data_IF_075188929312
#
_entry.id   IF_075188929312
#
_cell.length_a   1.000
_cell.length_b   1.000
_cell.length_c   1.000
_cell.angle_alpha   90.00
_cell.angle_beta   90.00
_cell.angle_gamma   90.00
#
_symmetry.space_group_name_H-M   'P 1'
#
loop_
_entity.id
_entity.type
_entity.pdbx_description
1 polymer ?
#
# COMPACT_ATOMS: atom_id res chain seq x y z
N UNK A 1 -13.80 17.47 0.72
CA UNK A 1 -13.15 18.87 0.51
C UNK A 1 -12.13 19.74 0.15
N UNK A 2 -11.17 19.03 0.88
CA UNK A 2 -9.71 19.52 1.13
C UNK A 2 -9.15 19.25 -0.55
N UNK A 3 -9.10 18.20 -1.21
CA UNK A 3 -9.03 18.13 -2.28
C UNK A 3 -9.66 18.94 -3.74
N UNK A 4 -10.72 18.86 -3.54
CA UNK A 4 -11.79 19.55 -4.60
C UNK A 4 -11.67 20.92 -4.24
N UNK A 5 -11.89 21.49 -3.32
CA UNK A 5 -12.37 23.22 -3.43
C UNK A 5 -11.09 23.54 -3.79
N UNK A 6 -9.36 23.57 -3.50
CA UNK A 6 -8.25 23.87 -4.46
C UNK A 6 -8.19 23.50 -6.07
N UNK A 7 -8.69 22.34 -6.23
CA UNK A 7 -8.86 22.07 -7.79
C UNK A 7 -9.81 22.47 -8.72
N UNK A 8 -11.33 22.93 -7.71
CA UNK A 8 -11.94 24.00 -8.71
C UNK A 8 -11.61 25.13 -8.69
N UNK A 9 -10.93 25.61 -7.71
CA UNK A 9 -10.45 26.78 -7.72
C UNK A 9 -9.19 27.41 -8.77
N UNK A 10 -8.65 26.30 -8.84
CA UNK A 10 -7.24 26.68 -9.44
C UNK A 10 -7.52 26.28 -11.12
N UNK A 11 -8.55 25.44 -11.25
CA UNK A 11 -8.75 25.53 -12.56
C UNK A 11 -10.02 26.47 -13.42
N UNK A 12 -10.77 27.03 -12.50
CA UNK A 12 -11.71 28.16 -12.75
C UNK A 12 -10.20 29.72 -13.29
N UNK A 13 -9.62 29.45 -12.20
CA UNK A 13 -8.22 30.56 -12.10
C UNK A 13 -7.43 30.31 -13.46
N UNK A 14 -7.73 29.22 -14.36
CA UNK A 14 -6.68 28.77 -15.71
C UNK A 14 -5.46 28.79 -15.14
N UNK A 15 -5.25 28.76 -13.95
CA UNK A 15 -3.57 28.30 -14.08
C UNK A 15 -2.94 27.00 -14.14
N UNK A 16 -3.83 26.43 -14.31
CA UNK A 16 -3.06 24.84 -14.77
C UNK A 16 -3.30 24.04 -15.96
N UNK A 17 -2.22 23.85 -16.36
CA UNK A 17 -1.72 23.18 -17.67
C UNK A 17 -2.55 21.86 -17.98
N UNK A 18 -3.37 21.99 -18.89
CA UNK A 18 -4.33 20.82 -19.24
C UNK A 18 -3.73 19.11 -19.15
N UNK A 19 -2.31 19.12 -18.80
CA UNK A 19 -1.79 17.48 -18.14
C UNK A 19 -1.87 17.67 -17.20
N UNK A 20 -1.72 18.36 -16.30
CA UNK A 20 -2.06 18.18 -14.85
C UNK A 20 -3.38 18.01 -14.78
N UNK A 21 -4.57 18.64 -15.29
CA UNK A 21 -5.93 18.66 -15.37
C UNK A 21 -5.85 17.01 -15.15
N UNK A 22 -5.80 16.95 -16.48
CA UNK A 22 -6.07 15.61 -16.93
C UNK A 22 -5.74 14.72 -15.78
N UNK A 23 -4.69 14.36 -14.88
CA UNK A 23 -3.84 13.68 -14.12
C UNK A 23 -4.64 14.14 -12.89
N UNK A 24 -5.32 15.22 -12.66
CA UNK A 24 -6.24 15.64 -11.12
C UNK A 24 -7.35 15.12 -11.06
N UNK A 25 -8.53 14.63 -12.22
CA UNK A 25 -9.39 14.46 -12.63
C UNK A 25 -8.94 12.68 -12.55
N UNK A 26 -7.65 12.05 -13.10
CA UNK A 26 -7.69 10.70 -12.84
C UNK A 26 -7.81 10.37 -11.29
N UNK A 27 -7.00 11.54 -10.66
CA UNK A 27 -7.03 11.01 -8.72
C UNK A 27 -8.50 11.23 -8.35
N UNK A 28 -9.23 12.50 -8.94
CA UNK A 28 -10.48 12.47 -8.24
C UNK A 28 -11.72 11.72 -8.78
N UNK A 29 -11.66 10.92 -9.44
CA UNK A 29 -12.49 9.48 -10.07
C UNK A 29 -11.50 8.76 -8.77
N UNK A 30 -10.34 8.24 -8.69
CA UNK A 30 -9.47 7.18 -7.67
C UNK A 30 -10.31 7.82 -6.30
N UNK A 31 -10.39 8.97 -5.88
CA UNK A 31 -10.84 9.66 -4.13
C UNK A 31 -12.74 9.15 -4.44
N UNK A 32 -13.13 9.53 -5.42
CA UNK A 32 -14.76 9.12 -5.43
C UNK A 32 -14.84 7.31 -5.69
N UNK A 33 -13.71 6.63 -5.62
CA UNK A 33 -14.20 4.89 -6.25
C UNK A 33 -13.50 4.71 -4.20
N UNK A 34 -12.56 5.14 -3.92
CA UNK A 34 -12.88 5.14 -2.86
C UNK A 34 -13.43 5.45 -1.68
N UNK A 35 -14.43 6.51 -1.60
CA UNK A 35 -15.42 7.01 -1.04
C UNK A 35 -16.75 5.81 -0.91
N UNK A 36 -16.64 5.21 -2.29
CA UNK A 36 -17.45 4.14 -2.86
C UNK A 36 -17.11 2.97 -2.00
N UNK A 37 -16.19 3.05 -2.12
CA UNK A 37 -15.25 1.14 -1.52
C UNK A 37 -15.75 0.97 0.21
N UNK A 38 -15.53 2.70 0.47
CA UNK A 38 -15.65 3.01 2.04
C UNK A 38 -16.90 2.21 2.63
N UNK A 39 -17.89 3.08 2.07
CA UNK A 39 -18.89 3.28 2.51
C UNK A 39 -19.72 1.19 1.76
N UNK A 40 -19.18 1.17 0.42
CA UNK A 40 -19.53 -0.42 0.16
C UNK A 40 -19.24 -1.42 1.46
N UNK A 41 -17.92 -1.42 2.30
CA UNK A 41 -17.06 -1.88 2.94
C UNK A 41 -18.04 -2.32 4.43
N UNK A 42 -18.87 -1.11 4.60
CA UNK A 42 -19.10 -0.56 6.10
C UNK A 42 -21.18 -1.32 5.84
N UNK A 43 -21.50 -0.94 5.12
CA UNK A 43 -22.76 -1.54 4.58
C UNK A 43 -22.94 -2.76 4.33
N UNK A 44 -21.83 -3.28 3.72
CA UNK A 44 -21.85 -5.31 3.77
C UNK A 44 -21.14 -6.24 4.23
N UNK A 45 -20.54 -5.52 5.04
CA UNK A 45 -19.92 -5.71 6.20
C UNK A 45 -20.12 -5.92 7.44
N UNK A 46 -21.47 -5.36 7.70
CA UNK A 46 -22.36 -4.89 9.58
C UNK A 46 -23.17 -5.76 9.30
N UNK A 47 -23.82 -5.81 8.34
CA UNK A 47 -25.50 -7.05 8.30
C UNK A 47 -25.84 -8.35 8.55
N UNK A 48 -24.46 -8.89 9.06
CA UNK A 48 -24.16 -10.56 9.52
C UNK A 48 -23.55 -11.03 10.00
N UNK A 49 -22.02 -9.81 10.13
CA UNK A 49 -20.92 -10.19 10.83
C UNK A 49 -20.82 -9.20 11.43
N UNK A 50 -19.73 -8.99 12.77
CA UNK A 50 -19.55 -7.84 13.88
C UNK A 50 -18.17 -7.58 12.99
N UNK A 51 -17.19 -7.59 11.94
CA UNK A 51 -16.53 -7.79 11.48
C UNK A 51 -16.38 -7.55 10.04
N UNK A 52 -15.63 -5.96 8.97
CA UNK A 52 -15.47 -6.05 8.06
C UNK A 52 -14.81 -7.35 7.11
N UNK A 53 -14.55 -7.70 5.94
CA UNK A 53 -13.91 -8.45 5.47
C UNK A 53 -12.60 -7.83 5.51
N UNK A 54 -11.56 -8.67 5.62
CA UNK A 54 -9.73 -8.05 5.23
C UNK A 54 -9.63 -7.71 4.14
N UNK A 55 -10.58 -9.05 2.92
CA UNK A 55 -10.76 -8.30 1.27
C UNK A 55 -10.63 -6.59 1.50
N UNK A 56 -12.15 -6.38 1.55
CA UNK A 56 -12.45 -5.12 1.48
C UNK A 56 -11.51 -4.13 1.89
N UNK A 57 -11.28 -4.41 3.22
CA UNK A 57 -10.39 -3.45 4.21
C UNK A 57 -9.35 -3.59 3.39
N UNK A 58 -8.18 -4.72 2.39
CA UNK A 58 -7.14 -3.94 2.12
C UNK A 58 -7.10 -3.30 0.56
N UNK A 59 -8.12 -3.71 -0.20
CA UNK A 59 -8.57 -3.19 -1.04
C UNK A 59 -9.27 -1.33 -0.75
N UNK A 60 -9.10 -1.47 -0.10
CA UNK A 60 -9.72 0.04 0.39
C UNK A 60 -8.42 0.73 0.66
N UNK A 61 -7.69 0.19 2.03
CA UNK A 61 -6.13 0.83 1.99
C UNK A 61 -5.49 0.95 0.79
N UNK A 62 -5.18 -0.08 -0.12
CA UNK A 62 -4.61 0.06 -0.89
C UNK A 62 -4.95 0.75 -1.90
N UNK A 63 -6.17 1.32 -2.82
CA UNK A 63 -6.28 2.59 -3.16
C UNK A 63 -5.95 3.49 -2.71
N UNK A 64 -5.91 3.74 -1.54
CA UNK A 64 -5.94 5.19 -0.24
C UNK A 64 -4.07 5.44 -0.61
N UNK A 65 -3.35 4.19 -0.63
CA UNK A 65 -1.89 4.52 -1.02
C UNK A 65 -1.81 4.75 -2.41
N UNK A 66 -2.16 4.36 -3.14
CA UNK A 66 -1.81 4.71 -4.44
C UNK A 66 -2.74 6.24 -4.94
N UNK A 67 -3.64 6.86 -4.51
CA UNK A 67 -3.87 8.15 -4.32
C UNK A 67 -2.90 8.51 -3.20
N UNK A 68 -2.46 8.46 -2.34
CA UNK A 68 -1.44 9.35 -1.61
C UNK A 68 0.07 9.38 -2.90
N UNK A 69 0.39 7.93 -2.99
CA UNK A 69 1.20 8.38 -3.58
C UNK A 69 1.52 9.08 -5.47
N UNK A 70 0.05 8.96 -5.98
CA UNK A 70 0.10 9.75 -7.19
C UNK A 70 0.25 11.14 -6.61
N UNK A 71 -0.38 11.59 -5.75
CA UNK A 71 -0.05 13.06 -5.13
C UNK A 71 1.52 13.33 -4.91
N UNK A 72 1.70 12.51 -4.23
CA UNK A 72 3.25 12.81 -4.02
C UNK A 72 4.08 12.83 -5.23
N UNK A 73 3.85 12.09 -6.10
CA UNK A 73 4.81 11.86 -7.45
C UNK A 73 4.53 13.20 -8.36
N UNK A 74 3.18 13.42 -8.45
CA UNK A 74 2.70 14.73 -8.99
C UNK A 74 3.38 16.19 -8.36
N UNK A 75 3.45 16.35 -6.76
CA UNK A 75 3.61 17.24 -6.06
C UNK A 75 5.31 16.96 -6.22
N UNK A 76 6.08 16.23 -6.59
CA UNK A 76 7.57 16.27 -6.93
C UNK A 76 7.97 16.39 -8.27
N UNK A 77 7.07 16.45 -9.09
CA UNK A 77 7.22 16.56 -10.88
C UNK A 77 7.18 17.94 -11.19
N UNK A 78 5.98 18.72 -10.04
CA UNK A 78 5.26 20.11 -10.33
C UNK A 78 7.24 20.70 -9.67
N UNK A 79 7.23 20.72 -8.70
CA UNK A 79 8.47 21.20 -7.69
C UNK A 79 9.36 21.44 -8.08
N UNK A 80 10.02 19.90 -8.72
CA UNK A 80 11.65 19.85 -9.62
C UNK A 80 11.48 20.44 -10.74
N UNK A 81 10.42 21.08 -11.58
CA UNK A 81 9.61 21.18 -12.81
C UNK A 81 10.28 20.32 -13.90
N UNK A 82 10.32 18.99 -13.45
CA UNK A 82 10.40 17.54 -14.04
C UNK A 82 8.60 16.56 -14.80
N UNK A 83 9.55 16.02 -15.74
CA UNK A 83 8.13 15.78 -16.45
C UNK A 83 8.28 14.25 -16.89
N UNK A 84 8.95 13.49 -15.37
CA UNK A 84 9.43 12.04 -15.63
C UNK A 84 7.37 11.28 -15.35
N UNK A 85 7.90 10.24 -16.46
CA UNK A 85 6.63 9.07 -16.29
C UNK A 85 7.30 8.35 -15.06
N UNK A 86 6.35 7.97 -13.85
CA UNK A 86 6.35 6.60 -12.87
C UNK A 86 6.90 5.75 -13.34
N UNK A 87 6.48 4.81 -15.03
CA UNK A 87 7.32 3.67 -15.46
C UNK A 87 8.07 3.58 -16.14
N UNK A 88 8.82 4.69 -16.17
CA UNK A 88 10.00 5.37 -17.07
C UNK A 88 11.37 4.93 -16.28
N UNK A 89 11.18 4.52 -15.79
CA UNK A 89 12.49 4.42 -14.32
C UNK A 89 13.54 3.43 -15.29
N UNK A 90 14.58 3.81 -15.26
CA UNK A 90 15.70 2.82 -16.24
C UNK A 90 16.02 2.03 -15.41
N UNK A 91 16.22 0.68 -16.07
CA UNK A 91 16.75 -0.85 -15.49
C UNK A 91 17.38 -0.70 -14.11
N UNK A 92 18.72 0.72 -13.85
CA UNK A 92 19.30 0.88 -13.00
C UNK A 92 18.59 0.52 -11.89
N UNK A 93 17.07 1.28 -11.57
CA UNK A 93 16.71 1.37 -9.88
C UNK A 93 15.71 -0.40 -10.39
N UNK A 94 16.40 -1.17 -10.52
CA UNK A 94 14.94 -2.29 -10.43
C UNK A 94 15.08 -2.54 -8.71
N UNK A 95 16.01 -2.74 -8.02
CA UNK A 95 15.90 -3.04 -6.58
C UNK A 95 14.79 -2.05 -5.88
N UNK A 96 14.70 -0.91 -6.27
CA UNK A 96 14.20 0.38 -5.70
C UNK A 96 12.46 -0.12 -6.46
N UNK A 97 12.27 -0.36 -7.07
CA UNK A 97 11.13 -1.02 -7.94
C UNK A 97 10.29 -2.29 -7.13
N UNK A 98 11.24 -3.03 -6.78
CA UNK A 98 11.17 -4.10 -6.10
C UNK A 98 10.67 -3.85 -4.20
N UNK A 99 11.26 -3.40 -4.14
CA UNK A 99 11.17 -2.27 -2.43
C UNK A 99 10.03 -1.58 -2.65
N UNK A 100 9.21 -0.94 -3.41
CA UNK A 100 7.87 -0.12 -3.86
C UNK A 100 6.87 -1.48 -3.88
N UNK A 101 7.14 -2.48 -4.65
CA UNK A 101 6.35 -3.68 -4.77
C UNK A 101 6.23 -4.62 -3.58
N UNK A 102 6.90 -4.73 -2.87
CA UNK A 102 6.93 -5.02 -1.87
C UNK A 102 6.13 -4.64 -0.34
N UNK A 103 6.41 -2.90 -0.48
CA UNK A 103 5.94 -2.20 0.67
C UNK A 103 4.41 -2.31 -0.15
N UNK A 104 3.85 -2.01 -1.34
CA UNK A 104 2.53 -2.36 -1.67
C UNK A 104 1.96 -3.46 -1.14
N UNK A 105 2.63 -5.00 -1.55
CA UNK A 105 2.21 -6.11 -0.90
C UNK A 105 2.19 -6.02 0.34
N UNK A 106 2.95 -5.69 1.66
CA UNK A 106 3.17 -5.83 2.95
C UNK A 106 1.81 -4.92 3.36
N UNK A 107 1.29 -3.40 2.71
CA UNK A 107 0.15 -2.92 2.73
C UNK A 107 -1.26 -3.67 2.73
N UNK A 108 -1.34 -4.61 1.95
CA UNK A 108 -2.67 -5.41 1.74
C UNK A 108 -2.23 -6.64 2.84
N UNK A 109 -1.16 -7.51 2.76
CA UNK A 109 -1.26 -8.19 3.70
C UNK A 109 -1.03 -7.95 5.33
N UNK A 110 -0.69 -7.20 5.60
CA UNK A 110 -0.95 -5.80 7.05
C UNK A 110 -2.42 -5.63 6.89
N UNK A 111 -2.58 -5.24 6.26
CA UNK A 111 -4.79 -5.63 6.31
C UNK A 111 -5.26 -6.41 6.53
N UNK A 112 -4.78 -7.76 6.26
CA UNK A 112 -5.09 -9.15 6.54
C UNK A 112 -5.01 -9.61 7.71
N UNK A 113 -3.72 -9.10 7.98
CA UNK A 113 -3.45 -8.89 9.59
C UNK A 113 -4.58 -8.16 10.70
N UNK A 114 -4.80 -6.89 9.90
CA UNK A 114 -5.38 -6.39 11.07
C UNK A 114 -7.12 -6.61 11.01
N UNK A 115 -7.64 -7.33 9.61
CA UNK A 115 -8.96 -7.51 9.87
C UNK A 115 -9.37 -8.82 9.75
N UNK A 116 -8.21 -9.88 10.36
CA UNK A 116 -8.31 -11.09 10.49
C UNK A 116 -7.72 -11.39 12.16
N UNK A 117 -7.60 -10.18 12.86
CA UNK A 117 -6.88 -10.16 14.55
C UNK A 117 -5.69 -10.84 14.51
N UNK A 118 -5.20 -11.41 13.13
CA UNK A 118 -3.88 -12.28 13.17
C UNK A 118 -2.53 -11.72 13.91
N UNK A 119 -2.63 -10.73 14.31
CA UNK A 119 -1.80 -9.85 15.31
C UNK A 119 -1.64 -10.43 16.69
N UNK A 120 -2.68 -10.69 17.26
CA UNK A 120 -2.84 -11.64 18.50
C UNK A 120 -2.26 -13.02 18.64
N UNK A 121 -2.07 -13.62 17.63
CA UNK A 121 -2.30 -14.75 17.80
C UNK A 121 -0.36 -15.44 18.49
N UNK A 122 0.13 -15.30 17.59
CA UNK A 122 1.75 -15.54 18.10
C UNK A 122 2.63 -14.14 18.90
N UNK A 123 2.33 -13.75 20.33
CA UNK A 123 3.13 -12.68 20.32
C UNK A 123 4.49 -13.03 21.02
N UNK A 124 5.45 -13.76 20.90
CA UNK A 124 6.53 -14.05 20.55
C UNK A 124 7.12 -13.45 19.41
N UNK A 125 8.50 -12.92 19.67
CA UNK A 125 9.44 -12.60 18.62
C UNK A 125 10.90 -12.97 18.83
N UNK A 126 11.75 -13.36 17.68
CA UNK A 126 11.16 -13.20 16.55
C UNK A 126 10.71 -14.23 16.11
N UNK A 127 10.71 -15.55 16.84
CA UNK A 127 10.27 -16.75 16.87
C UNK A 127 8.40 -16.63 16.65
N UNK A 128 7.74 -17.77 16.80
CA UNK A 128 6.03 -17.74 16.52
C UNK A 128 6.09 -19.07 17.71
N UNK A 129 5.34 -18.64 18.91
CA UNK A 129 5.68 -20.07 20.16
C UNK A 129 6.80 -20.44 20.01
N UNK A 130 8.24 -20.26 19.97
CA UNK A 130 9.23 -21.10 19.85
C UNK A 130 9.79 -21.36 18.47
N UNK A 131 8.68 -21.47 17.90
CA UNK A 131 9.29 -22.21 16.11
C UNK A 131 9.42 -21.15 15.37
N UNK A 132 10.15 -20.86 14.25
CA UNK A 132 10.05 -20.21 13.36
C UNK A 132 8.62 -20.60 12.31
N UNK A 133 8.21 -21.65 11.88
CA UNK A 133 7.08 -21.57 11.62
C UNK A 133 6.03 -21.99 12.50
N UNK A 134 4.32 -21.37 12.18
CA UNK A 134 3.32 -21.73 13.03
C UNK A 134 3.12 -23.11 12.87
N UNK A 135 2.29 -23.13 14.09
CA UNK A 135 2.31 -24.95 14.97
C UNK A 135 1.33 -25.32 13.54
N UNK A 136 1.42 -27.00 13.76
CA UNK A 136 0.80 -27.49 13.27
C UNK A 136 -0.14 -27.99 11.86
N UNK A 137 -0.43 -27.56 11.24
CA UNK A 137 -1.21 -27.62 10.06
C UNK A 137 -1.02 -26.32 8.88
N UNK A 138 0.17 -25.71 9.14
CA UNK A 138 0.50 -24.42 8.59
C UNK A 138 0.75 -25.19 6.78
N UNK A 139 1.50 -26.00 7.16
CA UNK A 139 2.01 -26.49 5.53
C UNK A 139 0.70 -27.04 4.51
N UNK A 140 -0.56 -27.09 5.38
CA UNK A 140 -1.84 -27.39 4.74
C UNK A 140 -2.51 -26.47 4.52
N UNK A 141 -2.23 -25.06 5.26
CA UNK A 141 -3.09 -23.88 5.19
C UNK A 141 -1.73 -23.09 4.05
N UNK A 142 -1.02 -23.32 3.09
CA UNK A 142 0.17 -22.42 3.11
C UNK A 142 -0.78 -21.86 1.61
N UNK A 143 -0.84 -21.02 2.15
CA UNK A 143 -1.35 -19.58 0.98
C UNK A 143 -2.93 -19.52 1.19
N UNK A 144 -3.60 -19.79 2.53
CA UNK A 144 -4.58 -19.80 2.79
C UNK A 144 -4.59 -18.31 3.59
N UNK A 145 -5.31 -16.74 2.50
CA UNK A 145 -5.22 -15.71 2.94
C UNK A 145 -6.58 -15.40 3.82
N UNK A 146 -7.05 -16.77 4.45
CA UNK A 146 -8.08 -16.39 5.54
C UNK A 146 -7.79 -17.08 6.87
N UNK A 147 -6.57 -17.70 6.64
CA UNK A 147 -5.80 -18.29 8.31
C UNK A 147 -5.05 -16.94 8.62
N UNK A 148 -5.17 -16.65 9.56
CA UNK A 148 -4.75 -15.95 10.22
C UNK A 148 -3.11 -16.27 10.69
N UNK A 149 -2.39 -17.28 11.32
CA UNK A 149 -1.77 -18.06 10.84
C UNK A 149 -0.48 -17.62 10.03
N UNK A 150 -0.88 -17.93 9.00
CA UNK A 150 -0.10 -17.83 7.62
C UNK A 150 -0.36 -15.88 7.53
N UNK A 151 -1.55 -15.45 7.26
CA UNK A 151 -1.26 -14.08 6.88
C UNK A 151 -0.18 -13.51 7.87
N UNK A 152 0.18 -13.68 9.46
CA UNK A 152 0.67 -13.28 10.31
C UNK A 152 2.69 -13.80 9.71
N UNK A 153 2.51 -14.96 9.72
CA UNK A 153 3.99 -15.60 9.33
C UNK A 153 4.35 -14.81 8.09
N UNK A 154 3.37 -14.56 6.87
CA UNK A 154 3.84 -13.83 5.83
C UNK A 154 4.01 -12.59 5.87
N UNK A 155 2.91 -11.52 6.47
CA UNK A 155 3.38 -10.11 6.77
C UNK A 155 4.90 -10.08 7.80
N UNK A 156 5.17 -10.91 8.89
CA UNK A 156 6.43 -10.93 9.31
C UNK A 156 7.95 -10.91 8.25
N UNK A 157 8.03 -12.10 7.37
CA UNK A 157 8.90 -12.19 6.28
C UNK A 157 8.56 -11.49 5.50
N UNK A 158 7.74 -10.89 4.95
CA UNK A 158 8.18 -9.95 4.05
C UNK A 158 8.60 -8.54 4.69
N UNK A 159 7.98 -8.05 5.76
CA UNK A 159 9.03 -7.00 6.63
C UNK A 159 10.42 -7.23 6.74
N UNK A 160 10.56 -8.30 7.14
CA UNK A 160 11.88 -8.91 7.02
C UNK A 160 12.81 -8.51 5.64
N UNK A 161 12.07 -8.89 4.72
CA UNK A 161 13.23 -9.23 3.39
C UNK A 161 12.98 -7.43 3.16
N UNK A 162 11.59 -6.32 3.64
CA UNK A 162 12.12 -5.00 2.95
C UNK A 162 12.86 -4.28 4.18
N UNK A 163 12.94 -5.26 5.07
CA UNK A 163 14.15 -4.57 6.27
C UNK A 163 15.29 -4.28 4.91
N UNK A 164 15.75 -5.68 5.18
CA UNK A 164 17.05 -5.88 4.41
C UNK A 164 17.38 -5.71 3.46
N UNK A 165 16.97 -5.15 2.58
CA UNK A 165 16.59 -4.25 1.40
C UNK A 165 16.76 -2.99 1.06
N UNK A 166 15.84 -2.73 2.22
CA UNK A 166 15.96 -0.80 2.41
C UNK A 166 17.68 -0.60 2.96
N UNK A 167 17.58 -1.45 4.01
CA UNK A 167 19.55 -1.23 4.38
C UNK A 167 20.48 -1.51 3.54
N UNK A 168 20.57 -2.72 2.35
CA UNK A 168 21.00 -2.88 1.72
C UNK A 168 21.34 -1.53 0.17
N UNK A 169 19.92 -1.00 -0.31
CA UNK A 169 19.65 0.13 -1.15
C UNK A 169 20.41 1.70 -0.24
N UNK A 170 20.14 1.40 1.01
CA UNK A 170 20.88 2.67 2.04
C UNK A 170 22.12 2.73 1.95
N UNK A 171 23.22 1.40 2.01
CA UNK A 171 24.65 1.22 1.75
C UNK A 171 24.92 1.54 0.44
N UNK A 172 24.37 1.23 -0.94
CA UNK A 172 24.45 1.17 -1.98
C UNK A 172 24.36 2.97 -1.91
N UNK A 173 23.70 3.70 -2.10
CA UNK A 173 23.53 4.56 -2.25
C UNK A 173 24.41 5.61 -2.01
N UNK A 174 24.44 5.41 -0.73
CA UNK A 174 25.93 5.93 0.13
C UNK A 174 26.99 5.90 -0.99
N UNK A 175 27.29 4.60 -0.98
CA UNK A 175 28.85 4.58 -1.30
C UNK A 175 28.85 4.67 -2.83
N UNK A 176 27.99 4.69 -3.74
CA UNK A 176 27.93 4.93 -5.15
C UNK A 176 27.65 6.62 -5.09
N UNK A 177 27.38 7.72 -4.01
CA UNK A 177 26.81 9.06 -4.11
C UNK A 177 25.70 9.22 -5.46
N UNK A 178 24.61 8.26 -5.45
CA UNK A 178 23.84 8.73 -6.16
C UNK A 178 23.11 9.45 -5.37
#
# INVERSE_FOLDING_TARGET
LLFFIPFIYFVFKKILNISLIIKLIGISLLILLQGFIGWFMVRSGLTENLSVSHYRLSLHLLIAFIIFSSLIWLSFNHYFKTNKKFFSIKSSYVFLKVLISLIFLQLIIGAFVSGLDAGKIYQTWPLMDGAFFPSDNFLNNFFNFNDPSFVQFAHRNIAYIIFFLSVYLGFFIYKNKI
#
